data_IF_084240131413
#
_entry.id   IF_084240131413
#
_cell.length_a   1.000
_cell.length_b   1.000
_cell.length_c   1.000
_cell.angle_alpha   90.00
_cell.angle_beta   90.00
_cell.angle_gamma   90.00
#
_symmetry.space_group_name_H-M   'P 1'
#
loop_
_entity.id
_entity.type
_entity.pdbx_description
1 polymer ?
#
# COMPACT_ATOMS: atom_id res chain seq x y z
N UNK A 1 -13.52 -17.32 3.81
CA UNK A 1 -12.89 -16.39 4.87
C UNK A 1 -12.35 -15.10 4.48
N UNK A 2 -13.21 -13.98 5.04
CA UNK A 2 -13.19 -12.54 5.00
C UNK A 2 -11.73 -12.77 5.72
N UNK A 3 -10.83 -12.05 4.94
CA UNK A 3 -9.14 -12.20 5.26
C UNK A 3 -9.46 -10.14 5.39
N UNK A 4 -9.33 -10.64 7.09
CA UNK A 4 -9.84 -9.26 7.85
C UNK A 4 -7.85 -8.85 8.24
N UNK A 5 -7.97 -7.64 7.55
CA UNK A 5 -6.84 -7.05 7.08
C UNK A 5 -6.78 -6.66 8.59
N UNK A 6 -5.34 -6.82 9.41
CA UNK A 6 -4.71 -6.34 10.96
C UNK A 6 -4.53 -4.89 10.51
N UNK A 7 -4.79 -4.30 11.03
CA UNK A 7 -3.55 -2.75 11.49
C UNK A 7 -3.41 -2.29 13.00
N UNK A 8 -2.34 -1.61 12.88
CA UNK A 8 -1.92 -1.35 14.28
C UNK A 8 -3.43 -0.45 15.17
N UNK A 9 -2.96 -0.24 16.31
CA UNK A 9 -3.75 0.67 16.88
C UNK A 9 -3.65 1.79 17.12
N UNK A 10 -4.27 3.06 17.53
CA UNK A 10 -4.09 4.22 17.72
C UNK A 10 -2.56 5.16 17.82
N UNK A 11 -1.91 3.91 19.86
CA UNK A 11 -0.59 4.29 19.68
C UNK A 11 0.23 4.01 19.03
N UNK A 12 0.18 3.02 17.77
CA UNK A 12 1.27 2.83 17.14
C UNK A 12 1.66 3.94 15.79
N UNK A 13 -0.12 4.42 15.94
CA UNK A 13 0.28 6.11 14.56
C UNK A 13 0.71 7.02 15.75
N UNK A 14 0.44 7.28 16.83
CA UNK A 14 0.33 8.69 17.67
C UNK A 14 2.41 8.52 18.03
N UNK A 15 2.65 6.92 17.84
CA UNK A 15 4.34 7.12 18.31
C UNK A 15 5.25 7.28 16.76
N UNK A 16 4.26 8.01 16.11
CA UNK A 16 5.37 8.36 14.67
C UNK A 16 5.60 6.94 14.13
N UNK A 17 4.99 5.53 14.03
CA UNK A 17 5.45 4.61 13.40
C UNK A 17 4.51 4.18 12.32
N UNK A 18 5.25 3.70 10.90
CA UNK A 18 4.71 3.89 9.80
C UNK A 18 4.31 2.42 9.88
N UNK A 19 3.62 1.49 8.88
CA UNK A 19 2.78 0.40 9.06
C UNK A 19 2.73 0.01 7.45
N UNK A 20 3.18 -0.95 6.99
CA UNK A 20 3.06 -1.67 5.86
C UNK A 20 2.35 -3.17 6.09
N UNK A 21 1.87 -3.56 4.55
CA UNK A 21 1.23 -4.75 4.88
C UNK A 21 0.14 -4.91 3.12
N UNK A 22 -0.21 -6.56 2.95
CA UNK A 22 -0.49 -6.69 1.74
C UNK A 22 -1.94 -7.59 1.78
N UNK A 23 -2.80 -7.73 1.53
CA UNK A 23 -3.83 -8.40 1.17
C UNK A 23 -4.32 -9.14 -0.51
N UNK A 24 -3.84 -9.86 -0.84
CA UNK A 24 -4.03 -10.23 -1.45
C UNK A 24 -3.17 -9.87 -2.87
N UNK A 25 -3.71 -9.65 -3.81
CA UNK A 25 -2.54 -8.18 -4.98
C UNK A 25 -2.51 -6.95 -4.61
N UNK A 26 -3.22 -6.34 -3.53
CA UNK A 26 -2.93 -5.10 -2.77
C UNK A 26 -2.16 -5.14 -1.84
N UNK A 27 -0.90 -4.44 -2.25
CA UNK A 27 0.13 -3.81 -1.31
C UNK A 27 -0.22 -2.13 -0.84
N UNK A 28 0.50 -2.25 0.18
CA UNK A 28 -0.09 -0.84 0.67
C UNK A 28 0.74 -0.49 2.27
N UNK A 29 1.22 0.91 1.99
CA UNK A 29 2.42 1.49 3.22
C UNK A 29 1.41 2.68 3.80
N UNK A 30 1.33 2.74 5.15
CA UNK A 30 1.23 4.18 5.85
C UNK A 30 2.49 4.62 6.26
N UNK A 31 2.43 5.91 5.60
CA UNK A 31 3.81 6.50 5.88
C UNK A 31 3.74 6.71 7.45
N UNK A 32 4.92 7.28 8.06
CA UNK A 32 5.01 7.89 9.32
C UNK A 32 4.06 8.99 9.22
N UNK A 33 3.39 9.09 10.52
CA UNK A 33 2.66 9.86 10.30
C UNK A 33 3.05 11.46 10.72
N UNK A 34 2.58 12.47 9.98
CA UNK A 34 3.13 14.06 9.87
C UNK A 34 2.01 14.88 9.99
N UNK A 35 2.56 15.86 11.35
CA UNK A 35 1.46 16.79 11.71
C UNK A 35 -0.04 16.29 11.89
N UNK A 36 -0.48 14.98 12.19
CA UNK A 36 -1.18 13.94 12.70
C UNK A 36 -2.11 13.84 11.93
N UNK A 37 -1.85 13.86 10.61
CA UNK A 37 -1.46 12.94 9.40
C UNK A 37 -1.50 11.72 8.86
N UNK A 38 -1.83 10.78 8.55
CA UNK A 38 -1.35 9.18 8.05
C UNK A 38 -1.54 9.19 6.19
N UNK A 39 -0.32 9.33 6.12
CA UNK A 39 -0.55 9.17 4.44
C UNK A 39 -0.86 7.32 3.87
N UNK A 40 -1.78 6.91 3.33
CA UNK A 40 -1.72 5.99 3.03
C UNK A 40 -1.36 5.86 1.38
N UNK A 41 -0.56 4.72 0.77
CA UNK A 41 -0.17 4.70 -0.48
C UNK A 41 -0.56 3.12 -0.59
N UNK A 42 -1.08 2.83 -1.86
CA UNK A 42 -1.62 1.46 -2.30
C UNK A 42 -0.64 0.92 -3.73
N UNK A 43 -0.57 0.32 -4.04
CA UNK A 43 0.32 -0.62 -4.88
C UNK A 43 -0.29 -2.00 -5.46
N UNK A 44 -0.11 -1.82 -6.80
CA UNK A 44 -0.19 -4.03 -6.99
C UNK A 44 1.04 -4.03 -6.81
N UNK A 45 0.61 -5.46 -6.02
CA UNK A 45 2.26 -6.21 -5.87
C UNK A 45 2.10 -7.61 -7.24
N UNK A 46 3.63 -8.20 -7.17
CA UNK A 46 4.51 -8.38 -5.71
C UNK A 46 5.41 -7.67 -5.27
N UNK A 47 4.89 -6.36 -6.01
CA UNK A 47 6.94 -5.69 -6.33
C UNK A 47 6.53 -4.92 -4.77
N UNK A 48 8.43 -4.70 -4.58
CA UNK A 48 8.00 -3.27 -3.25
C UNK A 48 7.94 -1.72 -3.91
N UNK A 49 7.20 -1.20 -2.82
CA UNK A 49 7.07 0.37 -3.37
C UNK A 49 7.86 0.86 -4.02
N UNK A 50 9.03 0.69 -4.12
CA UNK A 50 10.62 1.34 -5.16
C UNK A 50 10.01 1.39 -6.87
N UNK A 51 9.85 -0.35 -6.85
CA UNK A 51 9.28 -0.68 -8.26
C UNK A 51 7.87 -0.67 -8.64
N UNK A 52 7.06 -0.52 -7.82
CA UNK A 52 5.74 -0.27 -7.92
C UNK A 52 5.07 1.21 -8.54
N UNK A 53 4.24 0.93 -9.41
CA UNK A 53 3.01 1.98 -9.32
C UNK A 53 2.11 2.03 -8.39
N UNK A 54 2.64 3.44 -7.75
CA UNK A 54 1.55 3.79 -6.76
C UNK A 54 0.17 4.04 -7.26
N UNK A 55 -0.75 3.40 -7.46
CA UNK A 55 -2.07 3.73 -7.66
C UNK A 55 -3.07 4.88 -6.81
N UNK A 56 -2.87 4.44 -5.58
CA UNK A 56 -3.89 5.51 -5.32
C UNK A 56 -3.15 6.19 -3.90
N UNK A 57 -3.31 7.31 -3.60
CA UNK A 57 -2.84 7.68 -2.39
C UNK A 57 -4.13 8.56 -1.24
N UNK A 58 -3.62 8.33 0.19
CA UNK A 58 -5.34 8.95 0.74
C UNK A 58 -4.44 9.07 1.96
N UNK A 59 -5.22 9.91 2.39
CA UNK A 59 -4.75 10.73 3.80
C UNK A 59 -5.60 10.73 4.79
N UNK A 60 -5.71 10.65 6.27
CA UNK A 60 -6.58 9.90 7.53
C UNK A 60 -6.03 10.96 8.20
N UNK A 61 -6.45 11.36 9.47
CA UNK A 61 -6.53 12.08 10.50
C UNK A 61 -5.89 10.54 11.63
N UNK A 62 -4.68 11.34 12.45
CA UNK A 62 -4.34 9.81 13.58
C UNK A 62 -5.87 10.10 14.71
N UNK A 63 -6.44 9.76 14.59
CA UNK A 63 -7.49 9.41 15.35
C UNK A 63 -8.67 7.91 15.01
N UNK A 64 -8.77 7.64 16.32
CA UNK A 64 -9.75 6.18 16.00
C UNK A 64 -10.46 5.98 14.89
N UNK A 65 -11.57 7.38 14.78
CA UNK A 65 -12.20 7.27 14.02
C UNK A 65 -11.64 7.25 12.05
N UNK A 66 -10.27 7.73 12.11
CA UNK A 66 -9.41 7.86 11.09
C UNK A 66 -9.28 6.29 11.07
N UNK A 67 -8.32 6.18 11.94
CA UNK A 67 -7.67 4.38 11.64
C UNK A 67 -9.26 3.40 11.45
N UNK A 68 -10.18 3.78 11.85
CA UNK A 68 -11.67 2.85 11.57
C UNK A 68 -11.90 3.17 9.95
N UNK A 69 -11.93 4.16 9.62
CA UNK A 69 -12.16 5.23 8.31
C UNK A 69 -11.37 3.91 6.86
N UNK A 70 -9.67 4.48 7.80
CA UNK A 70 -8.74 3.54 7.10
C UNK A 70 -9.01 2.24 6.48
N UNK A 71 -8.87 1.61 7.41
CA UNK A 71 -9.64 0.50 7.82
C UNK A 71 -10.61 -0.13 6.59
N UNK A 72 -11.56 0.41 7.01
CA UNK A 72 -12.92 0.15 5.57
C UNK A 72 -12.59 0.66 4.07
N UNK A 73 -11.47 1.91 4.19
CA UNK A 73 -11.17 1.99 2.79
C UNK A 73 -10.27 0.83 2.12
N UNK A 74 -8.84 0.31 3.26
CA UNK A 74 -8.64 -0.47 2.23
C UNK A 74 -8.98 -1.72 2.28
N UNK A 75 -10.14 -2.22 3.06
CA UNK A 75 -10.86 -3.79 2.73
C UNK A 75 -11.63 -3.49 1.42
N UNK A 76 -12.40 -2.42 1.43
CA UNK A 76 -12.97 -2.16 -0.10
C UNK A 76 -12.06 -2.17 -1.09
N UNK A 77 -10.83 -1.69 -1.30
CA UNK A 77 -9.58 -1.57 -2.31
C UNK A 77 -9.34 -2.91 -2.42
N UNK A 78 -8.84 -3.57 -1.18
CA UNK A 78 -8.41 -4.90 -1.19
C UNK A 78 -9.63 -5.85 -2.21
N UNK A 79 -10.90 -5.71 -1.98
CA UNK A 79 -11.75 -6.46 -2.33
C UNK A 79 -12.16 -6.31 -3.72
N UNK A 80 -12.02 -4.65 -4.10
CA UNK A 80 -12.05 -4.30 -5.80
C UNK A 80 -10.54 -4.85 -6.37
N UNK A 81 -9.27 -4.71 -5.62
CA UNK A 81 -7.83 -5.12 -6.67
C UNK A 81 -8.38 -6.60 -6.43
N UNK A 82 -8.32 -7.20 -5.54
CA UNK A 82 -8.53 -8.84 -5.79
C UNK A 82 -9.33 -9.20 -6.34
N UNK A 83 -10.40 -8.78 -6.83
CA UNK A 83 -11.19 -9.44 -7.96
C UNK A 83 -10.74 -9.04 -9.20
N UNK A 84 -10.08 -8.18 -9.48
CA UNK A 84 -9.45 -8.27 -10.97
C UNK A 84 -8.38 -9.74 -11.01
N UNK A 85 -8.02 -9.84 -12.18
CA UNK A 85 -6.92 -10.82 -12.26
C UNK A 85 -5.72 -10.89 -12.02
N UNK A 86 -4.75 -11.67 -11.74
CA UNK A 86 -3.69 -11.46 -10.78
C UNK A 86 -2.71 -11.13 -12.30
N UNK A 87 -1.25 -10.48 -12.22
CA UNK A 87 -0.78 -10.02 -13.21
C UNK A 87 -0.29 -11.69 -13.71
N UNK A 88 0.06 -11.88 -14.75
CA UNK A 88 1.00 -13.30 -14.67
C UNK A 88 2.82 -13.07 -14.29
N UNK A 89 3.22 -14.09 -14.31
CA UNK A 89 4.39 -14.15 -14.12
C UNK A 89 5.54 -13.23 -14.89
N UNK A 90 5.34 -13.36 -16.33
CA UNK A 90 5.67 -12.87 -17.76
C UNK A 90 5.39 -11.45 -17.43
N UNK A 91 4.64 -11.06 -16.87
CA UNK A 91 4.18 -9.61 -16.79
C UNK A 91 4.71 -9.13 -15.83
N UNK A 92 4.74 -9.76 -14.81
CA UNK A 92 5.23 -8.97 -13.61
C UNK A 92 7.49 -8.97 -13.72
N UNK A 93 7.53 -10.00 -14.73
CA UNK A 93 9.05 -9.89 -15.20
C UNK A 93 9.37 -8.57 -16.04
N UNK A 94 8.50 -8.65 -17.03
CA UNK A 94 8.24 -7.46 -17.79
C UNK A 94 8.40 -6.14 -16.98
N UNK A 95 7.56 -5.71 -16.28
CA UNK A 95 7.17 -4.37 -15.65
C UNK A 95 8.71 -4.53 -14.69
N UNK A 96 9.06 -5.49 -14.02
CA UNK A 96 10.93 -5.56 -12.72
C UNK A 96 11.42 -4.96 -13.96
N UNK A 97 12.10 -5.43 -15.08
CA UNK A 97 13.17 -5.39 -15.91
C UNK A 97 13.18 -3.87 -16.21
N UNK A 98 12.24 -3.63 -17.10
CA UNK A 98 11.44 -1.79 -18.02
C UNK A 98 11.84 -0.89 -15.97
N UNK A 99 11.22 -0.94 -15.45
CA UNK A 99 11.51 -0.10 -14.23
C UNK A 99 12.86 -0.45 -13.34
N UNK A 100 13.43 -1.57 -13.41
CA UNK A 100 15.03 -1.60 -13.06
C UNK A 100 16.19 -1.04 -13.75
N UNK A 101 15.89 -1.49 -15.27
CA UNK A 101 16.33 -0.41 -16.17
C UNK A 101 16.44 0.85 -16.52
N UNK A 102 15.15 1.69 -15.73
CA UNK A 102 14.62 2.90 -15.72
C UNK A 102 15.75 3.75 -14.80
N UNK A 103 15.65 2.79 -13.90
CA UNK A 103 16.69 3.57 -12.71
C UNK A 103 17.62 3.24 -12.54
N UNK A 104 17.94 2.41 -12.84
CA UNK A 104 19.57 2.28 -13.41
C UNK A 104 20.37 3.53 -14.36
N UNK A 105 19.34 3.98 -15.29
CA UNK A 105 19.63 5.08 -16.21
C UNK A 105 19.81 6.32 -15.47
N UNK A 106 18.47 6.99 -14.79
CA UNK A 106 18.78 7.92 -13.95
C UNK A 106 19.88 8.06 -12.81
N UNK A 107 20.47 6.93 -12.41
CA UNK A 107 22.08 7.02 -11.52
C UNK A 107 23.12 6.94 -12.32
N UNK A 108 23.14 7.40 -13.34
CA UNK A 108 24.27 7.37 -14.15
C UNK A 108 24.52 8.67 -15.21
#
# INVERSE_FOLDING_TARGET
MEKELWLPTLSHFQNDNGWSGSSGVLCYEIEKPKEETMTVVLWYGPFCRQYAEEMERRQFPVTEDGIEAMRAWLMERAAAMNAAPERTPADTLAWYQKTAAEKRAEKK
#
